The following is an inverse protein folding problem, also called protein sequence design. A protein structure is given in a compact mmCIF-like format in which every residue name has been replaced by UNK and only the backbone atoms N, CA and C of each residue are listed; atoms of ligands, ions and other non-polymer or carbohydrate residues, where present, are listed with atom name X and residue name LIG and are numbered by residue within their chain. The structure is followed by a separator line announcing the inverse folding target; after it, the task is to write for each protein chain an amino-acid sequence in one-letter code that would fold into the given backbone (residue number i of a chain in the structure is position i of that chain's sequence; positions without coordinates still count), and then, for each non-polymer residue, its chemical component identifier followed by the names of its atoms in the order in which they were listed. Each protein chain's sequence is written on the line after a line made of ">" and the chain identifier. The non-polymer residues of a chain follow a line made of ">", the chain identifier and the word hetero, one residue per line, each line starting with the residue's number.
data_IF_259134623274
#
_entry.id   IF_259134623274
#
_cell.length_a   1.000
_cell.length_b   1.000
_cell.length_c   1.000
_cell.angle_alpha   90.00
_cell.angle_beta   90.00
_cell.angle_gamma   90.00
#
_symmetry.space_group_name_H-M   'P 1'
#
loop_
_entity.id
_entity.type
_entity.pdbx_description
1 polymer ?
#
# COMPACT_ATOMS: atom_id res chain seq x y z
N UNK A 1 -3.65 0.04 2.06
CA UNK A 1 -5.15 -0.26 1.96
C UNK A 1 -5.80 -1.68 1.50
N UNK A 2 -5.06 -2.30 0.48
CA UNK A 2 -5.12 -3.45 -0.03
C UNK A 2 -5.48 -4.68 0.70
N UNK A 3 -3.90 -4.75 1.39
CA UNK A 3 -3.36 -5.66 1.94
C UNK A 3 -4.41 -5.98 3.37
N UNK A 4 -4.88 -4.81 4.11
CA UNK A 4 -5.73 -4.64 5.34
C UNK A 4 -7.33 -5.17 4.66
N UNK A 5 -7.66 -4.53 3.33
CA UNK A 5 -8.66 -4.72 2.67
C UNK A 5 -8.99 -6.65 2.82
N UNK A 6 -7.97 -7.14 2.19
CA UNK A 6 -7.52 -8.72 1.62
C UNK A 6 -7.91 -9.18 2.94
N UNK A 7 -7.26 -9.03 4.05
CA UNK A 7 -7.34 -9.92 5.23
C UNK A 7 -8.86 -9.75 5.73
N UNK A 8 -9.58 -8.14 5.97
CA UNK A 8 -11.00 -8.63 6.00
C UNK A 8 -11.83 -9.03 5.45
N UNK A 9 -11.68 -9.26 4.05
CA UNK A 9 -12.26 -10.37 3.40
C UNK A 9 -12.16 -11.70 3.59
N UNK A 10 -11.03 -12.15 4.57
CA UNK A 10 -11.01 -13.76 4.82
C UNK A 10 -9.95 -14.04 3.79
N UNK A 11 -8.95 -13.62 3.56
CA UNK A 11 -7.46 -13.72 2.85
C UNK A 11 -6.78 -14.38 4.55
N UNK A 12 -6.00 -15.52 4.28
CA UNK A 12 -5.58 -16.48 5.20
C UNK A 12 -4.00 -15.88 4.97
N UNK A 13 -3.52 -15.97 3.71
CA UNK A 13 -2.38 -15.67 4.06
C UNK A 13 -2.67 -13.73 3.44
N UNK A 14 -1.67 -12.96 3.19
CA UNK A 14 -1.20 -11.63 2.87
C UNK A 14 0.02 -11.35 2.60
N UNK A 15 0.77 -11.12 1.92
CA UNK A 15 2.22 -11.20 1.48
C UNK A 15 2.18 -9.42 0.97
N UNK A 16 3.12 -8.50 1.26
CA UNK A 16 3.45 -6.86 0.96
C UNK A 16 4.99 -7.36 0.51
N UNK A 17 4.83 -7.41 -0.93
CA UNK A 17 6.00 -6.90 -1.36
C UNK A 17 6.95 -5.71 -1.87
N UNK A 18 7.55 -4.87 -1.19
CA UNK A 18 8.34 -3.51 -1.59
C UNK A 18 9.40 -3.43 -1.54
N UNK A 19 10.24 -2.52 -1.72
CA UNK A 19 12.33 -2.46 -1.20
C UNK A 19 12.42 -1.04 -0.11
N UNK A 20 11.44 -0.78 0.20
CA UNK A 20 11.64 0.34 1.28
C UNK A 20 11.32 0.14 2.65
N UNK A 21 12.09 0.40 2.94
CA UNK A 21 12.25 -0.33 4.43
C UNK A 21 11.33 0.21 5.40
N UNK A 22 11.20 1.62 5.44
CA UNK A 22 9.85 2.61 5.78
C UNK A 22 8.42 1.91 5.82
N UNK A 23 8.23 1.61 4.44
CA UNK A 23 7.02 1.09 3.89
C UNK A 23 6.71 -0.54 4.68
N UNK A 24 7.72 -1.57 4.41
CA UNK A 24 7.62 -2.46 5.33
C UNK A 24 7.56 -2.12 6.56
N UNK A 25 8.06 -1.29 7.51
CA UNK A 25 8.00 -1.06 8.52
C UNK A 25 6.42 -0.76 9.09
N UNK A 26 6.07 0.23 8.06
CA UNK A 26 4.69 0.17 8.44
C UNK A 26 3.30 -0.30 8.32
N UNK A 27 3.87 -1.62 7.44
CA UNK A 27 3.01 -2.79 7.44
C UNK A 27 2.78 -3.87 8.17
N UNK A 28 4.02 -3.99 8.92
CA UNK A 28 4.21 -4.47 10.33
C UNK A 28 3.69 -4.31 11.69
N UNK A 29 3.90 -2.73 12.18
CA UNK A 29 3.15 -1.82 12.63
C UNK A 29 1.76 -1.75 12.52
N UNK A 30 1.34 -1.64 11.32
CA UNK A 30 -0.05 -1.07 10.94
C UNK A 30 -0.90 -1.98 10.42
N UNK A 31 -0.33 -2.48 9.99
CA UNK A 31 -1.55 -3.85 8.65
C UNK A 31 -1.27 -5.05 9.44
N UNK A 32 -0.21 -5.76 10.15
CA UNK A 32 -0.12 -7.56 10.14
C UNK A 32 0.05 -8.04 9.19
N UNK A 33 0.08 -7.46 7.77
CA UNK A 33 0.43 -8.80 7.20
C UNK A 33 1.74 -8.93 6.81
N UNK A 34 2.27 -10.50 6.01
CA UNK A 34 4.15 -10.76 5.88
C UNK A 34 4.15 -9.98 4.85
N UNK A 35 5.97 -9.70 5.03
CA UNK A 35 6.35 -9.17 4.39
C UNK A 35 7.46 -9.35 3.34
N UNK A 36 7.98 -9.02 2.21
CA UNK A 36 9.14 -9.46 1.75
C UNK A 36 9.68 -8.26 0.53
N UNK A 37 11.23 -8.33 1.30
CA UNK A 37 12.29 -7.28 0.28
C UNK A 37 12.99 -7.63 -0.36
N UNK A 38 12.13 -7.50 -1.82
CA UNK A 38 12.74 -7.83 -3.05
C UNK A 38 14.03 -7.65 -3.10
N UNK A 39 14.51 -6.63 -2.22
CA UNK A 39 16.15 -6.29 -2.92
C UNK A 39 17.34 -6.97 -2.48
N UNK A 40 16.37 -8.45 -1.28
CA UNK A 40 17.09 -9.37 -0.51
C UNK A 40 17.51 -10.50 -1.21
N UNK A 41 15.96 -11.27 -1.64
CA UNK A 41 15.36 -12.42 -1.46
C UNK A 41 15.15 -12.51 -3.48
N UNK A 42 14.39 -13.41 -3.82
CA UNK A 42 13.88 -13.62 -4.88
C UNK A 42 12.58 -14.04 -4.74
N UNK A 43 11.18 -12.57 -4.98
CA UNK A 43 10.07 -13.00 -4.82
C UNK A 43 9.22 -14.52 -5.21
N UNK A 44 10.24 -14.63 -6.88
CA UNK A 44 9.95 -15.73 -7.11
C UNK A 44 9.98 -16.91 -6.50
N UNK A 45 11.22 -17.61 -5.81
CA UNK A 45 11.27 -18.42 -5.53
C UNK A 45 10.35 -18.61 -3.82
N UNK A 46 10.16 -17.30 -3.54
CA UNK A 46 9.72 -17.60 -2.07
C UNK A 46 8.13 -17.99 -2.10
N UNK A 47 7.85 -16.90 -3.01
CA UNK A 47 5.75 -17.32 -3.30
C UNK A 47 6.01 -18.82 -3.49
N UNK A 48 6.74 -19.06 -4.26
CA UNK A 48 6.60 -20.59 -4.69
C UNK A 48 6.64 -21.56 -4.03
N UNK A 49 7.74 -21.42 -2.66
CA UNK A 49 8.60 -22.32 -2.01
C UNK A 49 7.01 -22.22 -0.27
N UNK A 50 6.54 -21.08 -0.56
CA UNK A 50 5.32 -20.92 0.35
C UNK A 50 3.79 -21.14 0.02
N UNK A 51 4.12 -21.60 -1.36
CA UNK A 51 2.54 -22.09 -1.88
C UNK A 51 2.48 -23.29 -2.38
N UNK A 52 4.07 -24.33 -2.23
CA UNK A 52 3.68 -25.90 -3.03
C UNK A 52 4.05 -25.37 -4.54
N UNK A 53 4.13 -24.33 -5.03
CA UNK A 53 4.68 -24.60 -6.38
C UNK A 53 3.92 -23.92 -7.07
N UNK A 54 2.32 -23.63 -6.63
CA UNK A 54 1.45 -23.07 -7.28
C UNK A 54 1.18 -21.54 -7.90
N UNK A 55 2.03 -20.62 -6.58
CA UNK A 55 1.84 -18.96 -6.61
C UNK A 55 0.25 -18.69 -5.53
N UNK A 56 0.03 -17.48 -5.53
CA UNK A 56 -0.66 -16.83 -4.81
C UNK A 56 -1.70 -16.93 -5.82
N UNK A 57 -3.35 -17.15 -4.78
CA UNK A 57 -4.55 -17.19 -5.31
C UNK A 57 -5.01 -15.35 -6.06
N UNK A 58 -4.29 -14.61 -5.42
CA UNK A 58 -4.34 -13.03 -6.19
C UNK A 58 -3.49 -12.62 -5.87
N UNK A 59 -3.02 -11.48 -6.67
CA UNK A 59 -2.19 -10.50 -6.77
C UNK A 59 -2.70 -9.70 -6.91
N UNK A 60 -2.13 -8.48 -6.18
CA UNK A 60 -2.70 -7.24 -6.25
C UNK A 60 -1.46 -5.91 -6.61
N UNK A 61 -1.80 -5.60 -7.55
CA UNK A 61 -0.19 -4.37 -7.77
C UNK A 61 -1.37 -3.27 -7.26
N UNK A 62 -0.32 -2.57 -6.76
CA UNK A 62 -0.60 -1.28 -5.54
C UNK A 62 0.91 -0.48 -5.72
N UNK A 63 1.67 -0.31 -6.55
CA UNK A 63 2.84 0.47 -6.61
C UNK A 63 2.58 1.82 -7.04
N UNK A 64 1.62 2.02 -8.41
CA UNK A 64 1.19 2.95 -9.27
C UNK A 64 2.05 3.31 -10.29
N UNK A 65 1.67 3.75 -11.46
CA UNK A 65 2.64 4.05 -12.59
C UNK A 65 3.46 4.48 -12.59
N UNK A 66 3.39 6.09 -11.46
CA UNK A 66 4.80 6.78 -11.48
C UNK A 66 5.70 6.11 -11.00
N UNK A 67 5.71 5.13 -10.12
CA UNK A 67 6.91 4.18 -9.46
C UNK A 67 8.15 3.56 -10.34
N UNK A 68 7.77 3.89 -11.29
CA UNK A 68 9.05 3.50 -12.57
C UNK A 68 9.63 4.90 -12.63
N UNK A 69 9.83 5.34 -11.96
CA UNK A 69 11.58 6.58 -11.98
C UNK A 69 12.10 5.52 -11.13
N UNK A 70 13.54 5.87 -11.86
CA UNK A 70 14.55 5.32 -10.54
C UNK A 70 15.39 6.58 -9.68
N UNK A 71 14.20 6.09 -8.29
CA UNK A 71 13.99 7.12 -7.23
C UNK A 71 13.34 6.60 -6.15
N UNK A 72 13.44 7.14 -5.18
CA UNK A 72 12.11 7.70 -4.18
C UNK A 72 11.59 8.61 -4.81
N UNK A 73 10.18 8.23 -5.36
CA UNK A 73 9.37 9.64 -5.90
C UNK A 73 9.38 10.39 -4.77
N UNK A 74 9.90 11.46 -4.71
CA UNK A 74 8.94 12.51 -3.78
C UNK A 74 7.72 12.68 -4.52
N UNK A 75 6.10 11.88 -3.48
CA UNK A 75 5.33 11.90 -3.63
C UNK A 75 4.95 12.89 -2.98
N UNK A 76 5.41 13.88 -2.47
CA UNK A 76 4.80 14.85 -0.91
C UNK A 76 4.09 15.45 -2.02
N UNK A 77 4.48 16.14 -3.64
CA UNK A 77 3.57 16.81 -4.02
C UNK A 77 2.43 16.44 -4.93
N UNK A 78 1.82 14.91 -4.46
CA UNK A 78 0.76 14.53 -4.79
C UNK A 78 -0.28 14.41 -3.55
N UNK A 79 -0.14 14.94 -2.39
CA UNK A 79 -0.42 15.59 -1.12
C UNK A 79 -1.20 16.83 -1.44
N UNK A 80 -2.41 16.47 -2.38
CA UNK A 80 -2.71 18.08 -2.61
C UNK A 80 -3.55 18.95 -1.30
N UNK A 81 -4.19 17.56 -0.86
CA UNK A 81 -4.86 18.13 0.25
C UNK A 81 -4.70 16.88 1.49
N UNK A 82 -4.16 17.73 2.99
CA UNK A 82 -4.00 17.21 4.06
C UNK A 82 -5.06 17.45 4.80
N UNK A 83 -5.85 16.92 5.62
CA UNK A 83 -6.60 16.91 6.73
C UNK A 83 -6.69 15.83 8.00
N UNK A 84 -7.23 16.18 8.99
CA UNK A 84 -7.19 15.36 10.60
C UNK A 84 -8.08 14.32 10.16
N UNK A 85 -8.40 13.09 10.38
CA UNK A 85 -8.49 11.41 9.96
C UNK A 85 -10.36 12.09 10.60
N UNK A 86 -10.76 12.88 11.37
CA UNK A 86 -12.41 13.11 11.62
C UNK A 86 -13.02 13.83 10.31
N UNK A 87 -12.37 14.42 9.29
CA UNK A 87 -12.58 15.03 8.34
C UNK A 87 -12.43 13.91 6.53
N UNK A 88 -12.17 12.44 7.29
CA UNK A 88 -12.00 11.48 6.58
C UNK A 88 -13.43 11.46 5.14
N UNK A 89 -14.54 11.35 5.81
CA UNK A 89 -15.97 11.63 4.57
C UNK A 89 -15.85 12.94 4.01
N UNK A 90 -15.27 13.62 4.05
CA UNK A 90 -15.25 14.93 3.31
C UNK A 90 -14.18 14.98 2.39
N UNK A 91 -12.78 14.00 2.99
CA UNK A 91 -11.45 14.01 1.90
C UNK A 91 -12.16 12.80 1.04
N UNK A 92 -12.37 11.76 1.16
CA UNK A 92 -13.15 10.50 0.41
C UNK A 92 -14.34 11.23 -0.55
N UNK A 93 -14.83 12.32 -0.65
CA UNK A 93 -15.84 12.97 -1.11
C UNK A 93 -14.78 13.98 -2.35
N UNK A 94 -13.90 14.66 -1.93
CA UNK A 94 -13.52 15.60 -2.74
C UNK A 94 -12.44 14.92 -3.49
N UNK A 95 -11.48 13.92 -3.56
CA UNK A 95 -11.17 12.46 -4.10
C UNK A 95 -12.20 11.81 -5.57
N UNK A 96 -13.01 11.58 -4.68
CA UNK A 96 -14.23 10.96 -5.60
C UNK A 96 -15.16 11.77 -7.04
N UNK A 97 -14.97 12.77 -6.49
CA UNK A 97 -15.72 14.26 -7.43
C UNK A 97 -14.70 14.88 -8.04
N UNK A 98 -13.41 14.62 -7.70
CA UNK A 98 -12.29 15.53 -8.33
C UNK A 98 -12.40 16.62 -8.06
N UNK A 99 -12.78 17.36 -7.31
CA UNK A 99 -13.00 18.37 -6.38
C UNK A 99 -11.66 19.30 -6.09
N UNK A 100 -11.75 20.35 -6.28
CA UNK A 100 -10.41 21.40 -6.05
C UNK A 100 -9.13 20.89 -6.61
N UNK A 101 -8.83 20.17 -7.51
CA UNK A 101 -8.29 19.71 -8.25
C UNK A 101 -7.57 18.59 -6.79
N UNK A 102 -8.37 17.92 -6.24
CA UNK A 102 -8.02 16.95 -5.44
C UNK A 102 -7.48 15.17 -5.77
N UNK A 103 -5.77 15.08 -6.04
CA UNK A 103 -5.03 13.88 -6.29
C UNK A 103 -4.94 13.23 -5.53
N UNK A 104 -4.95 13.50 -4.17
CA UNK A 104 -4.71 12.57 -2.82
C UNK A 104 -4.92 13.33 -1.96
N UNK A 105 -5.78 13.01 -1.09
CA UNK A 105 -6.57 13.28 0.07
C UNK A 105 -5.43 12.49 1.26
N UNK A 106 -4.94 12.67 2.15
CA UNK A 106 -3.67 12.55 3.24
C UNK A 106 -4.46 13.02 4.27
N UNK A 107 -4.70 11.71 5.41
CA UNK A 107 -5.47 11.90 6.82
C UNK A 107 -4.57 11.69 7.55
N UNK A 108 -4.02 12.82 8.78
CA UNK A 108 -3.41 12.70 9.61
C UNK A 108 -4.38 12.41 10.85
N UNK A 109 -4.12 11.24 11.53
CA UNK A 109 -4.55 11.31 12.91
C UNK A 109 -4.10 11.93 13.83
N UNK A 110 -5.17 13.37 14.34
CA UNK A 110 -4.78 13.93 15.24
C UNK A 110 -5.03 12.94 16.61
N UNK A 111 -3.53 13.02 17.59
CA UNK A 111 -3.94 12.36 18.79
C UNK A 111 -4.87 12.43 19.85
#
# INVERSE_FOLDING_TARGET
>A
MAARAAMLKGAEQVIVIDRLAERLTQVRQYIGAEILDYTKESVIAELKERTGGRGPDVCIEAVGMEAHGTGALDTEHLATHVMPLDDGPRGYRMFKEKQDGCVRAVFQPTK
#
